data_IF_168582239462
#
_entry.id   IF_168582239462
#
_cell.length_a   1.000
_cell.length_b   1.000
_cell.length_c   1.000
_cell.angle_alpha   90.00
_cell.angle_beta   90.00
_cell.angle_gamma   90.00
#
_symmetry.space_group_name_H-M   'P 1'
#
loop_
_entity.id
_entity.type
_entity.pdbx_description
1 polymer ?
#
# COMPACT_ATOMS: atom_id res chain seq x y z
N UNK A 1 18.11 -36.59 -9.33
CA UNK A 1 16.85 -37.45 -8.81
C UNK A 1 15.78 -36.08 -9.10
N UNK A 2 14.79 -36.25 -9.91
CA UNK A 2 14.03 -35.43 -10.42
C UNK A 2 12.89 -35.38 -9.95
N UNK A 3 12.71 -34.46 -8.98
CA UNK A 3 11.56 -34.32 -7.89
C UNK A 3 10.25 -33.74 -8.30
N UNK A 4 9.39 -34.37 -8.32
CA UNK A 4 8.07 -34.17 -9.18
C UNK A 4 7.25 -32.85 -8.30
N UNK A 5 6.95 -32.22 -9.42
CA UNK A 5 6.50 -30.90 -8.77
C UNK A 5 5.13 -31.01 -7.83
N UNK A 6 4.51 -31.76 -8.05
CA UNK A 6 3.21 -32.69 -7.35
C UNK A 6 3.37 -32.60 -5.83
N UNK A 7 4.83 -33.37 -5.85
CA UNK A 7 4.91 -33.55 -4.22
C UNK A 7 4.89 -32.32 -3.45
N UNK A 8 5.50 -30.88 -4.20
CA UNK A 8 6.08 -29.63 -3.20
C UNK A 8 4.30 -29.31 -2.10
N UNK A 9 3.79 -29.03 -2.85
CA UNK A 9 2.19 -28.99 -2.27
C UNK A 9 1.58 -29.57 -1.34
N UNK A 10 2.35 -31.28 -1.13
CA UNK A 10 2.00 -32.13 -0.21
C UNK A 10 2.91 -32.35 1.40
N UNK A 11 4.14 -31.55 1.26
CA UNK A 11 5.40 -31.70 2.22
C UNK A 11 4.63 -30.36 3.35
N UNK A 12 3.91 -29.22 2.90
CA UNK A 12 3.78 -28.36 3.73
C UNK A 12 2.80 -28.85 5.35
N UNK A 13 2.28 -30.38 5.12
CA UNK A 13 1.45 -30.52 6.31
C UNK A 13 1.95 -31.45 7.32
N UNK A 14 3.18 -31.31 7.81
CA UNK A 14 3.94 -31.99 8.93
C UNK A 14 5.50 -31.43 8.87
N UNK A 15 5.47 -30.38 9.74
CA UNK A 15 6.61 -30.47 11.10
C UNK A 15 5.98 -28.97 11.48
N UNK A 16 5.73 -29.33 13.43
CA UNK A 16 6.11 -28.32 14.16
C UNK A 16 4.90 -27.30 14.51
N UNK A 17 3.87 -28.07 15.33
CA UNK A 17 3.28 -27.60 16.37
C UNK A 17 4.40 -26.85 17.41
N UNK A 18 5.42 -25.63 17.63
CA UNK A 18 5.97 -25.36 18.69
C UNK A 18 5.58 -24.06 19.55
N UNK A 19 5.06 -23.63 20.54
CA UNK A 19 4.27 -22.86 21.28
C UNK A 19 4.95 -21.12 20.72
N UNK A 20 4.59 -21.01 20.57
CA UNK A 20 4.16 -19.37 20.80
C UNK A 20 3.11 -18.79 20.83
N UNK A 21 2.13 -18.82 21.46
CA UNK A 21 0.85 -18.20 21.83
C UNK A 21 0.70 -17.03 22.14
N UNK A 22 0.77 -15.96 21.03
CA UNK A 22 0.57 -14.61 21.16
C UNK A 22 -0.95 -15.17 20.30
N UNK A 23 -2.19 -15.16 21.31
CA UNK A 23 -3.68 -15.16 20.74
C UNK A 23 -4.11 -14.20 19.87
N UNK A 24 -4.01 -14.80 18.76
CA UNK A 24 -4.83 -13.72 17.31
C UNK A 24 -5.75 -14.76 16.83
N UNK A 25 -7.49 -14.58 17.24
CA UNK A 25 -8.35 -14.75 16.62
C UNK A 25 -8.80 -16.21 16.81
N UNK A 26 -9.33 -16.53 17.51
CA UNK A 26 -10.10 -17.69 18.41
C UNK A 26 -11.61 -18.31 16.96
N UNK A 27 -10.91 -18.87 15.51
CA UNK A 27 -12.39 -19.18 15.04
C UNK A 27 -11.81 -19.66 13.28
N UNK A 28 -10.79 -19.89 13.01
CA UNK A 28 -10.45 -20.61 11.84
C UNK A 28 -9.25 -21.30 11.62
N UNK A 29 -9.02 -22.79 11.66
CA UNK A 29 -7.62 -23.74 11.39
C UNK A 29 -7.27 -23.05 9.98
N UNK A 30 -5.96 -22.68 9.66
CA UNK A 30 -5.32 -22.32 8.49
C UNK A 30 -6.00 -23.23 7.33
N UNK A 31 -6.49 -22.48 6.35
CA UNK A 31 -7.24 -23.39 5.23
C UNK A 31 -5.85 -23.89 4.83
N UNK A 32 -6.43 -25.24 3.96
CA UNK A 32 -5.20 -25.36 2.64
C UNK A 32 -4.63 -24.36 1.86
N UNK A 33 -3.39 -24.71 1.06
CA UNK A 33 -3.05 -23.91 -0.15
C UNK A 33 -4.61 -24.03 -0.81
N UNK A 34 -4.76 -24.86 -1.42
CA UNK A 34 -5.53 -25.20 -2.01
C UNK A 34 -7.04 -24.27 -1.82
N UNK A 35 -7.83 -24.35 -0.77
CA UNK A 35 -8.68 -23.99 -0.32
C UNK A 35 -8.69 -22.67 -0.37
N UNK A 36 -7.53 -22.02 -0.24
CA UNK A 36 -7.02 -20.20 -0.01
C UNK A 36 -7.24 -20.02 -1.81
N UNK A 37 -6.73 -20.71 -2.39
CA UNK A 37 -6.82 -20.45 -4.07
C UNK A 37 -7.87 -20.25 -4.72
N UNK A 38 -8.87 -21.12 -4.17
CA UNK A 38 -10.33 -21.71 -4.55
C UNK A 38 -11.13 -19.98 -4.49
N UNK A 39 -10.96 -19.60 -2.71
CA UNK A 39 -11.39 -18.26 -1.91
C UNK A 39 -11.09 -17.35 -2.77
N UNK A 40 -9.65 -17.49 -3.50
CA UNK A 40 -9.38 -16.50 -4.45
C UNK A 40 -10.26 -16.15 -5.57
N UNK A 41 -10.76 -17.05 -6.41
CA UNK A 41 -11.36 -17.16 -7.77
C UNK A 41 -13.16 -17.06 -7.39
N UNK A 42 -13.54 -17.29 -6.35
CA UNK A 42 -15.19 -17.24 -5.70
C UNK A 42 -15.18 -15.85 -5.83
N UNK A 43 -13.75 -15.55 -5.08
CA UNK A 43 -14.25 -13.71 -4.39
C UNK A 43 -14.00 -12.94 -5.65
N UNK A 44 -13.11 -13.28 -7.31
CA UNK A 44 -12.64 -12.57 -7.87
C UNK A 44 -13.79 -12.42 -8.89
N UNK A 45 -15.30 -13.57 -8.47
CA UNK A 45 -16.07 -13.66 -9.65
C UNK A 45 -17.31 -13.47 -8.74
N UNK A 46 -16.97 -12.88 -8.03
CA UNK A 46 -18.53 -12.13 -7.12
C UNK A 46 -19.02 -11.37 -8.05
N UNK A 47 -20.38 -11.69 -7.87
CA UNK A 47 -21.76 -11.14 -8.38
C UNK A 47 -21.74 -9.99 -7.33
N UNK A 48 -21.17 -8.22 -7.90
CA UNK A 48 -21.69 -7.50 -6.53
C UNK A 48 -23.06 -6.14 -7.62
N UNK A 49 -23.85 -6.14 -6.98
CA UNK A 49 -24.40 -4.95 -6.92
C UNK A 49 -24.25 -3.76 -6.10
N UNK A 50 -23.34 -2.39 -7.05
CA UNK A 50 -23.23 -1.92 -6.56
C UNK A 50 -24.53 -0.69 -5.70
N UNK A 51 -24.41 -0.52 -4.27
CA UNK A 51 -25.49 0.28 -3.72
C UNK A 51 -25.34 1.98 -3.68
N UNK A 52 -24.11 2.32 -3.56
CA UNK A 52 -23.85 3.68 -3.84
C UNK A 52 -22.44 4.11 -4.41
N UNK A 53 -22.24 5.24 -5.58
CA UNK A 53 -20.89 5.62 -6.03
C UNK A 53 -20.37 6.05 -5.35
N UNK A 54 -19.04 6.00 -4.61
CA UNK A 54 -18.11 6.81 -3.98
C UNK A 54 -16.90 7.17 -4.95
N UNK A 55 -17.30 6.95 -6.37
CA UNK A 55 -16.65 7.62 -7.15
C UNK A 55 -16.77 9.13 -7.27
N UNK A 56 -16.19 10.03 -7.31
CA UNK A 56 -16.33 11.43 -6.93
C UNK A 56 -17.11 11.70 -5.96
N UNK A 57 -17.73 11.00 -4.80
CA UNK A 57 -18.13 11.17 -3.54
C UNK A 57 -17.55 12.48 -3.06
N UNK A 58 -18.21 13.71 -2.52
CA UNK A 58 -18.09 14.53 -1.88
C UNK A 58 -18.44 14.54 -0.30
N UNK A 59 -17.83 14.27 0.76
CA UNK A 59 -18.77 13.98 1.85
C UNK A 59 -18.42 15.39 2.32
N UNK A 60 -19.42 15.83 3.13
CA UNK A 60 -19.98 17.22 3.53
C UNK A 60 -18.39 17.46 4.38
N UNK A 61 -18.06 18.79 4.59
CA UNK A 61 -17.00 19.35 5.14
C UNK A 61 -17.00 19.33 6.17
N UNK A 62 -15.81 19.29 6.55
CA UNK A 62 -15.61 19.12 8.07
C UNK A 62 -13.98 20.16 8.52
N UNK A 63 -14.76 21.16 8.66
CA UNK A 63 -13.60 22.69 8.75
C UNK A 63 -12.59 21.86 9.82
N UNK A 64 -12.56 21.58 11.01
CA UNK A 64 -11.32 21.12 12.00
C UNK A 64 -11.32 19.26 11.47
N UNK A 65 -10.53 18.63 11.25
CA UNK A 65 -10.66 17.34 11.16
C UNK A 65 -9.83 17.05 12.44
N UNK A 66 -10.47 15.82 13.48
CA UNK A 66 -10.33 15.22 14.61
C UNK A 66 -9.45 14.41 14.07
N UNK A 67 -8.53 13.50 13.81
CA UNK A 67 -7.53 12.50 13.96
C UNK A 67 -7.25 11.81 14.91
N UNK A 68 -7.62 10.38 14.99
CA UNK A 68 -7.21 9.50 15.47
C UNK A 68 -6.30 8.76 14.70
N UNK A 69 -5.09 8.42 15.41
CA UNK A 69 -4.27 7.55 14.95
C UNK A 69 -4.29 5.92 15.30
N UNK A 70 -3.52 4.87 14.73
CA UNK A 70 -3.44 3.27 15.23
C UNK A 70 -2.26 2.66 14.57
N UNK A 71 -1.94 2.48 15.38
CA UNK A 71 -0.22 2.08 14.87
C UNK A 71 0.95 3.49 15.02
N UNK A 72 1.47 3.01 16.04
CA UNK A 72 2.41 4.41 16.09
C UNK A 72 4.34 3.75 15.64
N UNK A 73 4.03 2.58 14.72
CA UNK A 73 5.59 2.78 13.71
C UNK A 73 6.27 3.44 13.31
N UNK A 74 7.24 3.28 12.48
CA UNK A 74 7.82 3.97 11.71
C UNK A 74 7.09 5.13 10.90
N UNK A 75 5.72 4.67 10.32
CA UNK A 75 5.23 5.46 9.43
C UNK A 75 3.80 5.87 10.19
N UNK A 76 3.22 5.74 11.18
CA UNK A 76 2.20 6.12 11.74
C UNK A 76 3.17 7.37 13.01
N UNK A 77 4.15 7.19 13.83
CA UNK A 77 4.91 8.20 14.54
C UNK A 77 5.51 9.80 12.95
N UNK A 78 5.84 8.87 11.69
CA UNK A 78 5.85 10.25 10.45
C UNK A 78 4.43 10.66 10.25
N UNK A 79 3.24 9.96 10.33
CA UNK A 79 2.41 10.73 10.34
C UNK A 79 1.59 11.75 11.01
N UNK A 80 1.70 11.49 12.27
CA UNK A 80 1.33 12.28 13.75
C UNK A 80 2.44 13.64 13.13
N UNK A 81 3.81 13.42 12.70
CA UNK A 81 4.63 14.67 12.66
C UNK A 81 4.02 15.47 11.29
N UNK A 82 3.82 14.89 10.48
CA UNK A 82 3.27 14.94 9.04
C UNK A 82 2.35 15.80 9.11
N UNK A 83 0.68 15.65 9.70
CA UNK A 83 -0.61 16.05 9.99
C UNK A 83 -0.27 17.11 10.93
N UNK A 84 0.78 17.48 12.21
CA UNK A 84 0.94 18.24 12.89
C UNK A 84 1.47 19.84 12.33
N UNK A 85 1.64 19.64 10.79
CA UNK A 85 1.86 20.80 10.16
C UNK A 85 0.71 21.27 9.23
N UNK A 86 -0.67 20.68 9.31
CA UNK A 86 -1.53 20.87 8.12
C UNK A 86 -2.14 21.23 9.07
N UNK A 87 -3.00 22.70 8.68
CA UNK A 87 -4.23 23.55 9.20
C UNK A 87 -5.12 22.55 9.37
N UNK A 88 -5.77 23.20 10.28
CA UNK A 88 -7.12 22.02 10.51
C UNK A 88 -7.42 20.76 11.04
N UNK A 89 -5.96 20.63 11.47
CA UNK A 89 -5.86 19.12 12.26
C UNK A 89 -5.86 19.42 13.21
N UNK A 90 -6.81 18.73 13.92
CA UNK A 90 -6.47 18.14 15.55
C UNK A 90 -5.72 16.98 15.68
N UNK A 91 -5.21 16.52 16.38
CA UNK A 91 -4.84 15.60 16.72
C UNK A 91 -5.35 14.61 18.27
N UNK A 92 -6.44 14.15 18.41
CA UNK A 92 -7.21 13.71 19.53
C UNK A 92 -6.84 12.76 20.08
N UNK A 93 -6.62 11.52 19.63
CA UNK A 93 -6.40 9.93 19.74
C UNK A 93 -4.85 9.42 19.30
N UNK A 94 -3.80 8.38 20.24
CA UNK A 94 -2.88 8.19 19.82
C UNK A 94 -3.08 6.81 20.16
N UNK A 95 -3.02 5.45 19.26
CA UNK A 95 -3.25 4.49 19.61
C UNK A 95 -2.03 3.55 18.83
N UNK A 96 -1.38 2.55 19.87
CA UNK A 96 -0.40 1.35 19.34
C UNK A 96 -0.52 0.25 21.01
N UNK A 97 -0.23 -0.52 20.76
CA UNK A 97 -0.29 -1.97 21.37
C UNK A 97 1.49 -1.79 22.58
N UNK A 98 1.90 -1.34 22.26
CA UNK A 98 3.35 -0.25 22.73
C UNK A 98 3.15 0.90 23.63
N UNK A 99 3.42 1.35 24.78
CA UNK A 99 3.43 2.22 25.79
C UNK A 99 4.45 3.13 25.19
N UNK A 100 5.73 2.32 24.94
CA UNK A 100 6.71 3.23 24.02
C UNK A 100 6.28 4.38 23.21
N UNK A 101 5.53 3.34 22.15
CA UNK A 101 5.62 4.41 20.67
C UNK A 101 4.45 5.22 21.06
N UNK A 102 3.34 5.09 21.56
CA UNK A 102 2.23 6.22 21.86
C UNK A 102 3.13 7.55 22.48
N UNK A 103 4.14 6.89 23.79
CA UNK A 103 4.66 8.23 24.94
C UNK A 103 5.59 8.77 23.37
N UNK A 104 6.26 8.10 22.48
CA UNK A 104 7.56 8.69 21.53
C UNK A 104 6.64 9.90 20.69
N UNK A 105 5.46 9.64 20.05
CA UNK A 105 4.37 10.43 19.58
C UNK A 105 3.92 11.56 20.51
N UNK A 106 3.49 11.25 21.79
CA UNK A 106 2.74 12.38 23.06
C UNK A 106 4.38 13.36 23.20
N UNK A 107 5.45 12.85 23.36
CA UNK A 107 6.57 13.94 23.70
C UNK A 107 6.94 14.51 22.30
N UNK A 108 6.85 14.30 20.91
CA UNK A 108 6.89 14.99 20.12
C UNK A 108 5.60 16.35 19.88
N UNK A 109 4.31 16.00 19.90
CA UNK A 109 3.20 16.78 20.55
C UNK A 109 3.74 18.01 21.24
N UNK A 110 4.00 17.45 22.66
CA UNK A 110 3.83 18.70 23.67
C UNK A 110 5.66 19.17 23.10
N UNK A 111 6.39 18.77 23.15
CA UNK A 111 7.84 19.66 22.05
C UNK A 111 7.76 20.83 20.74
N UNK A 112 6.58 20.53 20.42
CA UNK A 112 6.18 21.57 19.26
C UNK A 112 4.55 21.95 19.41
N UNK A 113 3.82 21.80 20.81
CA UNK A 113 2.79 23.13 21.37
C UNK A 113 1.85 22.46 21.17
N UNK A 114 1.80 21.31 20.65
CA UNK A 114 0.38 20.36 20.11
C UNK A 114 -0.33 20.35 21.73
N UNK A 115 -1.66 20.46 21.91
CA UNK A 115 -2.60 19.89 22.96
C UNK A 115 -1.98 18.25 22.99
N UNK A 116 -2.31 17.97 23.80
CA UNK A 116 -2.20 16.16 24.56
C UNK A 116 -3.35 15.50 23.93
N UNK A 117 -2.78 14.05 23.33
CA UNK A 117 -3.84 13.53 22.65
C UNK A 117 -4.46 12.73 23.76
N UNK A 118 -5.68 11.47 23.79
CA UNK A 118 -5.84 10.54 24.52
C UNK A 118 -5.02 9.57 24.19
N UNK A 119 -4.45 8.67 25.23
CA UNK A 119 -3.17 7.70 24.97
C UNK A 119 -4.05 6.18 24.70
N UNK A 120 -4.59 5.57 24.16
CA UNK A 120 -4.79 3.91 23.91
C UNK A 120 -3.67 2.79 23.64
N UNK A 121 -3.50 2.12 24.92
CA UNK A 121 -2.12 1.88 24.32
C UNK A 121 -1.99 0.20 25.58
N UNK A 122 -1.19 -0.55 25.58
CA UNK A 122 -1.43 -2.00 26.30
C UNK A 122 -2.19 -3.00 26.25
N UNK A 123 -2.93 -3.13 25.24
CA UNK A 123 -3.91 -3.93 24.85
C UNK A 123 -4.07 -4.27 23.37
N UNK A 124 -3.80 -5.50 22.53
CA UNK A 124 -3.87 -5.65 21.14
C UNK A 124 -5.11 -5.09 20.25
N UNK A 125 -6.53 -5.01 21.63
CA UNK A 125 -7.29 -4.78 20.54
C UNK A 125 -8.17 -3.39 21.31
N UNK A 126 -7.38 -2.70 21.92
CA UNK A 126 -7.80 -1.44 22.38
C UNK A 126 -7.90 0.01 21.67
N UNK A 127 -7.18 -0.45 19.98
CA UNK A 127 -7.64 0.50 19.07
C UNK A 127 -9.21 0.24 18.96
N UNK A 128 -10.15 -0.68 19.72
CA UNK A 128 -11.74 -0.41 19.23
C UNK A 128 -12.14 0.48 20.05
N UNK A 129 -11.58 1.00 20.88
CA UNK A 129 -12.65 1.73 21.95
C UNK A 129 -11.64 2.87 21.23
N UNK A 130 -10.82 3.10 20.58
CA UNK A 130 -10.51 4.60 19.96
C UNK A 130 -11.11 4.78 18.96
N UNK A 131 -11.73 4.16 18.26
CA UNK A 131 -12.63 3.93 16.95
C UNK A 131 -13.82 4.80 17.47
N UNK A 132 -14.42 4.50 19.01
CA UNK A 132 -15.70 4.38 19.15
C UNK A 132 -16.03 6.19 19.72
N UNK A 133 -14.48 6.27 19.84
CA UNK A 133 -14.61 8.34 20.30
C UNK A 133 -15.87 8.65 19.66
N UNK A 134 -16.42 9.39 20.17
CA UNK A 134 -17.15 10.49 19.23
C UNK A 134 -17.16 11.38 18.39
N UNK A 135 -15.79 12.20 19.41
CA UNK A 135 -15.10 13.41 18.29
C UNK A 135 -14.13 13.03 17.48
N UNK A 136 -13.76 11.90 16.90
CA UNK A 136 -13.22 11.63 15.72
C UNK A 136 -13.86 11.79 14.79
N UNK A 137 -13.23 12.50 13.39
CA UNK A 137 -13.32 12.36 12.11
C UNK A 137 -12.38 11.30 10.78
N UNK A 138 -11.64 11.41 11.48
CA UNK A 138 -10.55 10.86 10.61
C UNK A 138 -10.27 9.58 11.53
N UNK A 139 -9.72 8.08 10.56
CA UNK A 139 -8.82 7.29 11.37
C UNK A 139 -7.82 7.18 11.17
N UNK A 140 -6.93 7.24 10.95
CA UNK A 140 -5.54 6.90 10.11
C UNK A 140 -4.68 5.96 10.89
N UNK A 141 -4.50 4.62 9.69
CA UNK A 141 -4.00 3.11 10.36
C UNK A 141 -2.90 3.22 9.72
N UNK A 142 -2.06 2.82 10.42
CA UNK A 142 -0.40 2.25 9.95
C UNK A 142 -0.15 0.95 11.03
N UNK A 143 -1.22 -0.08 10.90
CA UNK A 143 -0.60 -1.21 11.30
C UNK A 143 -0.15 -2.25 10.37
N UNK A 144 0.50 -3.47 11.13
CA UNK A 144 0.57 -4.80 9.79
C UNK A 144 -0.78 -4.81 8.89
N UNK A 145 -0.15 -5.45 8.06
CA UNK A 145 -1.19 -5.38 6.58
C UNK A 145 -2.70 -6.44 6.71
N UNK A 146 -2.71 -7.34 7.83
CA UNK A 146 -3.90 -7.88 8.50
C UNK A 146 -4.73 -7.51 9.02
N UNK A 147 -4.57 -6.55 9.68
CA UNK A 147 -5.12 -5.37 10.92
C UNK A 147 -6.12 -4.25 9.83
N UNK A 148 -5.35 -3.90 8.48
CA UNK A 148 -5.68 -2.73 7.39
C UNK A 148 -7.71 -2.70 7.50
N UNK A 149 -7.84 -3.71 6.91
CA UNK A 149 -9.39 -3.86 6.21
C UNK A 149 -10.30 -4.00 7.22
N UNK A 150 -9.86 -4.78 8.45
CA UNK A 150 -11.31 -4.85 10.27
C UNK A 150 -10.94 -3.31 10.88
N UNK A 151 -9.96 -2.97 10.92
CA UNK A 151 -9.58 -1.78 11.36
C UNK A 151 -10.62 -0.52 10.52
N UNK A 152 -10.13 -0.44 9.26
CA UNK A 152 -11.02 0.18 8.63
C UNK A 152 -12.53 0.11 8.24
N UNK A 153 -12.73 -1.08 8.61
CA UNK A 153 -14.47 -1.37 8.48
C UNK A 153 -15.55 -0.82 9.74
N UNK A 154 -14.61 -1.45 10.65
CA UNK A 154 -15.04 -1.05 11.58
C UNK A 154 -14.69 1.01 12.38
N UNK A 155 -13.72 1.31 11.44
CA UNK A 155 -14.21 2.91 11.70
C UNK A 155 -15.19 3.38 10.79
N UNK A 156 -15.34 2.79 9.52
CA UNK A 156 -16.59 2.99 8.85
C UNK A 156 -17.68 3.47 9.61
N UNK A 157 -18.14 2.12 10.10
CA UNK A 157 -18.86 1.61 10.53
C UNK A 157 -19.50 2.69 11.86
N UNK A 158 -18.31 3.27 12.89
CA UNK A 158 -18.25 4.29 14.02
C UNK A 158 -18.35 5.33 12.97
N UNK A 159 -18.73 5.82 11.92
CA UNK A 159 -19.30 7.12 11.26
C UNK A 159 -17.99 7.97 10.90
N UNK A 160 -16.83 7.16 10.87
CA UNK A 160 -15.54 7.99 10.76
C UNK A 160 -15.05 7.94 8.94
N UNK A 161 -14.61 8.55 8.71
CA UNK A 161 -13.25 8.57 7.27
C UNK A 161 -11.92 7.75 7.98
N UNK A 162 -12.05 7.12 6.81
CA UNK A 162 -10.42 6.31 6.70
C UNK A 162 -9.38 6.63 6.18
N UNK A 163 -8.27 6.52 6.53
CA UNK A 163 -7.15 6.98 5.72
C UNK A 163 -6.34 5.44 6.34
N UNK A 164 -5.51 5.01 5.71
CA UNK A 164 -5.15 3.20 5.80
C UNK A 164 -3.85 3.29 4.80
N UNK A 165 -2.72 2.87 5.21
CA UNK A 165 -1.23 2.68 5.20
C UNK A 165 -1.79 1.33 3.81
N UNK A 166 -0.90 1.20 3.08
CA UNK A 166 -0.70 0.35 1.83
C UNK A 166 -0.35 -0.99 2.31
N UNK A 167 -0.95 -1.52 1.49
CA UNK A 167 -1.78 -1.99 0.69
C UNK A 167 -3.29 -2.33 1.75
N UNK A 168 -4.46 -1.55 1.09
CA UNK A 168 -5.53 -1.49 1.75
C UNK A 168 -6.90 -2.83 2.27
N UNK A 169 -6.53 -4.01 1.54
CA UNK A 169 -6.56 -5.42 2.02
C UNK A 169 -5.34 -6.41 1.43
N UNK A 170 -5.33 -7.53 2.39
CA UNK A 170 -4.67 -8.82 2.01
C UNK A 170 -5.49 -9.33 0.65
N UNK A 171 -6.72 -9.53 1.00
CA UNK A 171 -7.34 -10.68 0.63
C UNK A 171 -8.68 -9.88 -0.67
N UNK A 172 -9.09 -10.38 -1.51
CA UNK A 172 -10.20 -10.06 -2.45
C UNK A 172 -11.48 -9.90 -1.36
N UNK A 173 -11.52 -11.03 -0.42
CA UNK A 173 -12.87 -10.64 0.29
C UNK A 173 -12.89 -9.41 1.04
N UNK A 174 -11.75 -8.68 1.96
CA UNK A 174 -11.25 -7.49 2.54
C UNK A 174 -11.90 -6.56 1.46
N UNK A 175 -11.53 -6.59 0.48
CA UNK A 175 -11.46 -5.42 -0.66
C UNK A 175 -12.85 -5.30 -0.67
N UNK A 176 -13.92 -6.35 -1.24
CA UNK A 176 -14.92 -5.91 -1.42
C UNK A 176 -15.94 -5.59 0.05
N UNK A 177 -15.52 -6.02 1.27
CA UNK A 177 -16.05 -5.59 2.85
C UNK A 177 -15.49 -3.79 2.66
N UNK A 178 -14.37 -4.09 2.06
CA UNK A 178 -14.06 -2.37 2.24
C UNK A 178 -14.91 -0.98 1.62
N UNK A 179 -15.41 -1.82 0.13
CA UNK A 179 -16.49 -0.94 -0.89
C UNK A 179 -17.55 -1.24 -0.10
N UNK A 180 -18.45 -2.08 -0.04
CA UNK A 180 -19.67 -2.56 0.38
C UNK A 180 -19.76 -2.01 1.96
N UNK A 181 -18.72 -1.66 2.69
CA UNK A 181 -19.00 -0.62 3.73
C UNK A 181 -19.02 0.94 3.73
N UNK A 182 -18.34 1.25 2.93
CA UNK A 182 -17.77 2.36 2.47
C UNK A 182 -19.26 3.03 1.61
N UNK A 183 -19.85 2.24 0.60
CA UNK A 183 -20.75 2.70 0.60
C UNK A 183 -22.10 2.88 1.02
N UNK A 184 -21.88 1.85 1.44
CA UNK A 184 -23.18 1.85 3.11
C UNK A 184 -23.48 2.85 3.59
N UNK A 185 -22.11 3.44 4.58
CA UNK A 185 -21.90 4.18 5.33
C UNK A 185 -21.50 5.62 4.95
N UNK A 186 -21.25 6.22 3.65
CA UNK A 186 -21.10 7.21 3.15
C UNK A 186 -19.61 7.38 3.85
N UNK A 187 -18.70 6.74 4.11
CA UNK A 187 -17.27 7.39 4.41
C UNK A 187 -16.33 7.09 3.68
N UNK A 188 -15.14 7.62 3.52
CA UNK A 188 -14.47 7.77 2.43
C UNK A 188 -13.38 7.09 3.42
N UNK A 189 -12.85 6.46 2.57
CA UNK A 189 -11.35 5.51 2.73
C UNK A 189 -10.79 5.36 1.91
N UNK A 190 -10.00 6.40 2.28
CA UNK A 190 -8.78 6.60 1.11
C UNK A 190 -7.30 5.81 1.66
N UNK A 191 -6.63 4.76 0.89
CA UNK A 191 -5.38 3.92 0.68
C UNK A 191 -3.94 5.06 0.26
N UNK A 192 -3.66 4.96 1.31
CA UNK A 192 -2.42 5.96 1.36
C UNK A 192 -0.81 6.21 -0.09
N UNK A 193 -1.68 5.73 -0.64
CA UNK A 193 -0.78 5.73 -2.06
C UNK A 193 0.06 6.79 -2.20
N UNK A 194 1.52 6.89 -1.60
CA UNK A 194 1.96 7.88 -1.69
C UNK A 194 2.40 8.43 -2.71
N UNK A 195 3.20 7.37 -4.06
CA UNK A 195 3.78 7.44 -5.08
C UNK A 195 2.92 8.22 -6.16
N UNK A 196 1.35 8.35 -5.89
CA UNK A 196 0.53 9.30 -6.55
C UNK A 196 1.07 10.16 -6.45
N UNK A 197 1.58 10.83 -5.17
CA UNK A 197 1.93 12.42 -5.23
C UNK A 197 3.59 12.48 -5.07
N UNK A 198 4.07 11.92 -6.06
CA UNK A 198 5.61 12.13 -5.82
C UNK A 198 5.42 13.49 -6.89
N UNK A 199 6.59 13.79 -7.01
CA UNK A 199 7.08 15.46 -7.67
C UNK A 199 6.28 15.21 -9.21
N UNK A 200 7.60 14.26 -9.86
CA UNK A 200 7.29 13.64 -11.36
C UNK A 200 6.39 12.76 -11.72
N UNK A 201 5.81 11.96 -11.03
CA UNK A 201 4.22 11.12 -11.09
C UNK A 201 3.56 12.24 -11.06
N UNK A 202 3.05 13.34 -10.49
CA UNK A 202 1.81 14.34 -10.52
C UNK A 202 2.76 15.05 -11.58
N UNK A 203 3.62 15.30 -12.40
CA UNK A 203 3.98 16.12 -13.30
C UNK A 203 3.65 15.73 -14.07
N UNK A 204 4.18 14.38 -14.69
CA UNK A 204 3.53 13.17 -15.95
C UNK A 204 2.00 12.75 -16.21
N UNK A 205 1.33 12.70 -14.63
CA UNK A 205 -0.03 12.81 -14.76
C UNK A 205 -0.74 14.11 -15.15
N UNK A 206 -0.32 15.55 -14.97
CA UNK A 206 -0.32 16.63 -15.12
C UNK A 206 -0.56 16.59 -16.99
N UNK A 207 0.96 16.15 -17.27
CA UNK A 207 0.79 16.28 -18.78
C UNK A 207 -0.03 14.91 -19.78
N UNK A 208 0.06 14.26 -19.20
CA UNK A 208 -1.09 13.00 -19.23
C UNK A 208 -2.85 13.59 -19.70
N UNK A 209 -3.14 14.20 -18.76
CA UNK A 209 -4.54 15.00 -18.49
C UNK A 209 -4.31 16.02 -19.31
N UNK A 210 -3.17 16.85 -20.45
CA UNK A 210 -3.48 17.68 -20.89
C UNK A 210 -2.70 17.51 -22.67
N UNK A 211 -2.50 16.01 -22.52
CA UNK A 211 -2.79 15.07 -24.26
C UNK A 211 -1.50 14.33 -24.35
N UNK A 212 -0.63 15.61 -23.61
CA UNK A 212 0.75 15.54 -24.36
C UNK A 212 1.75 14.14 -24.75
N UNK A 213 1.13 12.83 -24.07
CA UNK A 213 1.42 11.47 -24.56
C UNK A 213 0.47 11.10 -25.39
N UNK A 214 -0.27 11.86 -25.72
CA UNK A 214 -1.47 11.02 -27.10
C UNK A 214 -2.12 10.09 -26.09
N UNK A 215 -2.18 9.55 -27.08
CA UNK A 215 -3.28 7.68 -26.11
C UNK A 215 -1.86 6.75 -25.67
N UNK A 216 -2.21 6.88 -23.97
CA UNK A 216 -1.32 5.95 -23.78
C UNK A 216 -1.58 4.50 -24.30
N UNK A 217 -0.63 3.86 -23.82
CA UNK A 217 -0.57 2.46 -24.35
C UNK A 217 -0.01 1.20 -23.69
N UNK A 218 0.73 1.41 -22.96
CA UNK A 218 1.38 0.86 -21.88
C UNK A 218 2.03 2.01 -21.05
N UNK A 219 1.93 1.08 -19.86
CA UNK A 219 2.44 1.61 -18.42
C UNK A 219 3.64 0.42 -18.04
N UNK A 220 4.71 1.34 -17.11
CA UNK A 220 5.01 0.16 -16.15
C UNK A 220 5.29 0.40 -14.53
N UNK A 221 5.07 -0.18 -13.88
CA UNK A 221 4.93 0.34 -12.45
C UNK A 221 6.32 -1.22 -11.68
N UNK A 222 6.75 -0.52 -10.80
CA UNK A 222 7.40 -1.57 -9.83
C UNK A 222 8.07 -1.09 -8.36
N UNK A 223 8.00 -2.26 -7.89
CA UNK A 223 8.30 -2.27 -6.19
C UNK A 223 9.89 -2.92 -6.05
N UNK A 224 10.80 -2.47 -6.15
CA UNK A 224 12.29 -2.91 -6.36
C UNK A 224 12.81 -2.46 -5.32
N UNK A 225 13.15 -3.14 -4.32
CA UNK A 225 13.97 -2.30 -3.15
C UNK A 225 14.60 -3.47 -1.96
N UNK A 226 15.95 -3.58 -1.92
CA UNK A 226 16.47 -4.57 -1.22
C UNK A 226 15.88 -4.56 0.11
N UNK A 227 14.41 -5.24 1.14
CA UNK A 227 14.46 -5.05 2.62
C UNK A 227 14.93 -6.30 2.99
N UNK A 228 15.71 -6.79 2.71
CA UNK A 228 16.24 -8.41 3.38
C UNK A 228 16.74 -8.28 4.65
N UNK A 229 17.39 -7.04 4.92
CA UNK A 229 18.02 -6.68 6.14
C UNK A 229 16.60 -5.96 7.08
N UNK A 230 16.03 -5.68 6.83
CA UNK A 230 14.53 -4.94 7.42
C UNK A 230 13.56 -6.25 7.93
N UNK A 231 13.45 -7.12 7.12
CA UNK A 231 12.66 -8.49 7.27
C UNK A 231 12.94 -9.06 7.94
N UNK A 232 14.26 -9.54 8.28
CA UNK A 232 15.18 -10.42 9.32
C UNK A 232 15.49 -9.62 11.05
N UNK A 233 15.31 -8.37 10.58
CA UNK A 233 15.76 -7.78 11.79
C UNK A 233 14.79 -7.78 13.12
N UNK A 234 15.71 -8.47 14.08
CA UNK A 234 15.04 -9.13 15.18
C UNK A 234 14.46 -8.01 15.91
N UNK A 235 13.65 -8.73 16.60
CA UNK A 235 12.71 -7.56 18.02
C UNK A 235 14.10 -7.30 19.35
N UNK A 236 13.95 -5.88 19.33
CA UNK A 236 14.93 -5.32 20.13
C UNK A 236 14.03 -5.58 22.08
N UNK A 237 14.64 -5.96 22.86
CA UNK A 237 13.63 -5.90 24.75
C UNK A 237 13.27 -4.52 24.26
N UNK A 238 14.00 -3.24 23.74
CA UNK A 238 13.62 -1.94 23.86
C UNK A 238 12.42 -1.97 22.33
N UNK A 239 11.45 -2.02 22.84
CA UNK A 239 10.09 -2.03 21.77
C UNK A 239 10.07 -0.47 21.50
N UNK A 240 10.47 0.67 21.56
CA UNK A 240 10.38 1.96 21.55
C UNK A 240 11.56 2.26 19.82
N UNK A 241 12.22 1.10 20.12
CA UNK A 241 13.27 1.06 19.08
C UNK A 241 13.49 0.56 17.94
N UNK A 242 12.22 -0.50 18.27
CA UNK A 242 12.12 -1.15 16.81
C UNK A 242 11.36 -0.62 15.85
N UNK A 243 12.42 -0.59 14.65
CA UNK A 243 11.94 0.41 13.66
C UNK A 243 11.18 -0.46 12.91
N UNK A 244 11.48 -0.27 11.07
CA UNK A 244 9.94 -0.68 10.07
C UNK A 244 10.13 -2.28 10.73
N UNK A 245 9.02 -2.89 10.12
CA UNK A 245 8.27 -3.90 10.61
C UNK A 245 8.50 -4.84 11.71
N UNK A 246 8.45 -3.94 12.74
CA UNK A 246 8.40 -4.66 14.03
C UNK A 246 8.01 -6.27 14.34
N UNK A 247 8.33 -6.90 15.25
CA UNK A 247 8.20 -8.19 15.01
C UNK A 247 8.07 -9.29 14.04
N UNK A 248 8.84 -8.73 12.76
CA UNK A 248 8.79 -9.68 11.72
C UNK A 248 7.84 -9.49 11.24
N UNK A 249 6.96 -9.30 10.97
CA UNK A 249 5.08 -9.44 10.43
C UNK A 249 5.10 -9.53 8.96
N UNK A 250 6.38 -8.36 8.48
CA UNK A 250 6.27 -8.46 6.98
C UNK A 250 7.53 -9.79 6.36
N UNK A 251 7.97 -10.31 6.97
CA UNK A 251 8.81 -11.94 6.82
C UNK A 251 7.54 -13.07 6.87
N UNK A 252 6.82 -12.89 7.62
CA UNK A 252 6.16 -14.06 7.71
C UNK A 252 5.04 -13.80 5.74
N UNK A 253 4.68 -12.71 5.97
CA UNK A 253 3.64 -12.40 4.55
C UNK A 253 5.00 -13.19 3.36
N UNK A 254 6.10 -12.58 3.44
CA UNK A 254 6.81 -13.28 2.44
C UNK A 254 7.04 -14.90 2.81
N UNK A 255 7.48 -15.60 3.91
CA UNK A 255 7.23 -16.93 3.85
C UNK A 255 5.56 -17.49 3.34
N UNK A 256 4.84 -17.16 4.19
CA UNK A 256 3.61 -17.69 3.69
C UNK A 256 2.90 -17.46 1.64
N UNK A 257 3.23 -16.13 1.37
CA UNK A 257 2.69 -15.68 0.32
C UNK A 257 3.88 -15.79 -1.01
N UNK A 258 3.24 -15.96 -2.54
CA UNK A 258 4.46 -15.73 -3.72
C UNK A 258 3.89 -15.23 -4.40
N UNK A 259 3.41 -14.08 -5.03
CA UNK A 259 3.05 -13.07 -5.86
C UNK A 259 3.75 -11.64 -6.02
N UNK A 260 3.13 -10.59 -6.43
CA UNK A 260 3.26 -9.27 -6.34
C UNK A 260 2.68 -8.66 -4.91
N UNK A 261 3.37 -9.12 -3.53
CA UNK A 261 2.79 -8.86 -2.90
C UNK A 261 2.39 -6.97 -2.08
N UNK A 262 3.08 -6.16 -3.18
CA UNK A 262 3.32 -4.88 -2.95
C UNK A 262 3.11 -4.19 -4.87
N UNK A 263 2.13 -4.24 -5.16
CA UNK A 263 2.01 -3.98 -6.21
C UNK A 263 1.83 -2.19 -6.71
N UNK A 264 1.25 -1.85 -5.17
CA UNK A 264 0.49 -0.43 -5.29
C UNK A 264 0.91 1.04 -5.68
N UNK A 265 2.70 1.05 -4.83
CA UNK A 265 3.37 1.91 -5.34
C UNK A 265 4.17 2.11 -6.97
N UNK A 266 3.74 1.11 -7.57
CA UNK A 266 4.20 1.31 -9.21
C UNK A 266 3.04 1.26 -10.18
N UNK A 267 1.40 1.28 -9.22
CA UNK A 267 0.89 0.71 -9.72
C UNK A 267 -0.23 1.71 -9.80
N UNK A 268 -0.61 2.53 -8.82
CA UNK A 268 -1.18 3.78 -8.91
C UNK A 268 -1.15 4.74 -9.75
N UNK A 269 -0.03 5.38 -9.82
CA UNK A 269 0.84 6.65 -10.71
C UNK A 269 0.46 6.45 -11.62
N UNK A 270 1.00 5.20 -12.25
CA UNK A 270 0.11 4.28 -13.68
C UNK A 270 -1.52 4.30 -14.20
N UNK A 271 -2.14 3.89 -13.10
CA UNK A 271 -3.45 3.66 -12.77
C UNK A 271 -4.17 5.03 -13.56
N UNK A 272 -3.95 5.80 -12.51
CA UNK A 272 -4.27 7.46 -12.69
C UNK A 272 -4.17 8.38 -14.19
N UNK A 273 -2.90 8.04 -14.21
CA UNK A 273 -2.71 8.09 -15.51
C UNK A 273 -3.38 7.29 -17.23
N UNK A 274 -3.97 6.05 -16.18
CA UNK A 274 -4.18 6.01 -17.87
C UNK A 274 -6.14 5.79 -17.46
N UNK A 275 -6.58 6.58 -16.54
CA UNK A 275 -7.93 7.06 -16.14
C UNK A 275 -8.31 5.47 -15.89
N UNK A 276 -8.11 4.38 -14.88
CA UNK A 276 -8.50 3.30 -14.53
C UNK A 276 -9.37 3.74 -13.27
N UNK A 277 -10.59 3.23 -13.13
CA UNK A 277 -12.09 3.45 -12.41
C UNK A 277 -12.60 4.95 -12.82
N UNK A 278 -11.94 5.64 -13.75
CA UNK A 278 -12.52 6.89 -14.77
C UNK A 278 -12.51 7.15 -15.73
N UNK A 279 -12.68 5.54 -16.84
CA UNK A 279 -12.95 5.51 -18.20
C UNK A 279 -12.20 4.36 -18.86
N UNK A 280 -11.13 4.06 -18.14
CA UNK A 280 -10.66 2.37 -18.19
C UNK A 280 -11.21 1.49 -17.14
N UNK A 281 -10.84 0.33 -17.09
CA UNK A 281 -11.23 -0.61 -16.10
C UNK A 281 -9.96 -1.57 -16.56
N UNK A 282 -8.95 -2.39 -15.34
CA UNK A 282 -8.63 -3.62 -15.19
C UNK A 282 -9.68 -4.67 -15.78
N UNK A 283 -9.03 -5.25 -16.83
CA UNK A 283 -9.97 -6.68 -17.04
C UNK A 283 -9.50 -8.03 -17.07
N UNK A 284 -7.83 -8.66 -17.12
CA UNK A 284 -7.38 -9.68 -16.72
C UNK A 284 -6.30 -9.24 -16.39
N UNK A 285 -5.40 -10.56 -15.45
CA UNK A 285 -3.75 -10.37 -15.23
C UNK A 285 -3.17 -11.64 -15.54
N UNK A 286 -1.89 -11.88 -16.00
CA UNK A 286 -1.14 -13.07 -15.82
C UNK A 286 0.07 -12.46 -14.88
N UNK A 287 0.73 -13.61 -13.95
CA UNK A 287 1.80 -13.27 -13.13
C UNK A 287 2.53 -14.54 -12.85
N UNK A 288 3.38 -14.32 -13.11
CA UNK A 288 4.98 -15.39 -13.11
C UNK A 288 6.25 -14.53 -12.19
N UNK A 289 6.24 -15.65 -10.95
CA UNK A 289 7.26 -15.38 -9.95
C UNK A 289 8.83 -16.42 -10.64
N UNK A 290 9.64 -15.91 -9.92
CA UNK A 290 11.40 -16.67 -10.00
C UNK A 290 11.16 -17.74 -8.44
N UNK A 291 11.64 -18.42 -8.18
CA UNK A 291 11.88 -18.82 -7.15
C UNK A 291 12.72 -18.17 -5.92
N UNK A 292 12.97 -18.60 -5.08
CA UNK A 292 13.71 -17.72 -3.64
C UNK A 292 14.93 -18.32 -4.32
N UNK A 293 15.74 -17.01 -4.03
CA UNK A 293 17.21 -17.34 -4.23
C UNK A 293 18.10 -16.67 -3.19
N UNK A 294 17.64 -15.83 -2.31
CA UNK A 294 17.97 -14.86 -1.35
C UNK A 294 17.77 -14.81 -0.05
N UNK A 295 16.17 -15.28 0.46
CA UNK A 295 15.83 -14.68 1.65
C UNK A 295 16.08 -15.89 1.98
N UNK A 296 16.37 -17.49 2.24
CA UNK A 296 15.75 -18.97 2.20
C UNK A 296 17.47 -18.66 2.73
N UNK A 297 17.98 -18.12 1.89
CA UNK A 297 19.91 -18.73 2.20
C UNK A 297 20.41 -17.85 3.28
N UNK A 298 19.91 -16.81 3.81
CA UNK A 298 19.66 -15.76 4.09
C UNK A 298 19.58 -15.67 5.94
N UNK A 299 18.20 -16.87 5.97
CA UNK A 299 18.12 -17.14 6.84
C UNK A 299 18.68 -18.12 7.43
N UNK A 300 19.14 -19.19 6.63
CA UNK A 300 20.06 -20.11 6.87
C UNK A 300 21.47 -19.50 7.74
N UNK A 301 21.82 -18.55 7.03
CA UNK A 301 22.93 -18.02 7.28
C UNK A 301 23.11 -17.24 8.75
N UNK A 302 21.64 -16.52 9.13
CA UNK A 302 21.24 -16.28 10.66
C UNK A 302 21.15 -17.45 11.92
N UNK A 303 20.74 -18.53 10.91
CA UNK A 303 20.10 -19.31 12.10
C UNK A 303 21.60 -20.41 12.16
N UNK A 304 22.58 -20.60 11.54
CA UNK A 304 23.90 -20.92 11.89
C UNK A 304 24.62 -20.18 12.96
N UNK A 305 24.49 -18.83 13.29
CA UNK A 305 24.99 -18.01 14.66
C UNK A 305 23.65 -17.56 15.54
N UNK A 306 22.63 -17.70 15.21
CA UNK A 306 21.55 -17.13 16.72
C UNK A 306 20.51 -18.01 16.67
N UNK A 307 20.29 -18.70 17.88
CA UNK A 307 18.83 -19.57 17.27
C UNK A 307 17.47 -19.09 17.56
N UNK A 308 17.47 -17.87 17.70
CA UNK A 308 16.16 -16.97 17.33
C UNK A 308 15.66 -17.65 15.79
N UNK A 309 16.73 -17.13 14.91
CA UNK A 309 16.04 -17.97 13.41
C UNK A 309 16.08 -18.96 13.27
N UNK A 310 16.35 -20.11 13.38
CA UNK A 310 15.94 -21.81 13.32
C UNK A 310 14.98 -21.55 13.23
N UNK A 311 13.55 -21.01 13.38
CA UNK A 311 12.40 -21.17 13.14
C UNK A 311 11.82 -20.77 11.35
N UNK A 312 13.11 -20.01 11.20
CA UNK A 312 12.77 -19.46 9.63
C UNK A 312 13.66 -20.09 9.32
N UNK A 313 14.41 -20.75 9.09
CA UNK A 313 15.51 -22.19 8.31
C UNK A 313 14.74 -22.81 7.67
N UNK A 314 14.60 -23.27 6.21
CA UNK A 314 14.03 -24.13 5.41
C UNK A 314 12.43 -23.75 5.31
N UNK A 315 12.51 -22.53 5.45
CA UNK A 315 10.88 -21.77 5.08
C UNK A 315 10.68 -21.86 3.01
N UNK A 316 9.76 -21.94 2.84
CA UNK A 316 10.14 -21.53 1.58
C UNK A 316 9.08 -20.19 1.11
N UNK A 317 10.21 -19.15 0.79
CA UNK A 317 10.24 -17.98 1.18
C UNK A 317 9.19 -17.30 -0.61
N UNK A 318 8.78 -16.35 -0.81
CA UNK A 318 8.87 -16.03 -2.48
C UNK A 318 9.83 -15.75 -2.78
N UNK A 319 9.16 -15.71 -4.29
CA UNK A 319 10.57 -15.87 -5.81
C UNK A 319 11.01 -14.18 -5.47
N UNK A 320 11.89 -13.69 -5.61
CA UNK A 320 12.95 -12.67 -5.76
C UNK A 320 11.96 -11.77 -6.43
N UNK A 321 12.00 -11.97 -7.86
CA UNK A 321 11.66 -11.33 -9.07
C UNK A 321 10.24 -11.78 -9.35
N UNK A 322 8.35 -11.04 -9.10
CA UNK A 322 7.50 -11.06 -9.80
C UNK A 322 7.57 -10.36 -10.94
N UNK A 323 6.52 -10.71 -11.77
CA UNK A 323 6.24 -10.49 -12.84
C UNK A 323 4.75 -10.17 -13.32
N UNK A 324 3.79 -9.35 -13.32
CA UNK A 324 2.32 -9.05 -13.48
C UNK A 324 1.92 -8.27 -14.67
N UNK A 325 2.01 -9.00 -15.59
CA UNK A 325 1.12 -8.21 -16.76
C UNK A 325 -0.59 -7.82 -17.05
N UNK A 326 -1.00 -7.05 -16.69
CA UNK A 326 -2.55 -6.59 -16.62
C UNK A 326 -2.75 -5.75 -18.01
N UNK A 327 -4.05 -6.73 -18.81
CA UNK A 327 -4.73 -5.64 -19.56
C UNK A 327 -6.14 -5.08 -19.00
N UNK A 328 -6.15 -3.61 -20.13
CA UNK A 328 -7.28 -3.20 -20.04
C UNK A 328 -8.27 -3.41 -20.59
N UNK A 329 -9.37 -3.05 -20.57
CA UNK A 329 -10.64 -3.25 -20.93
C UNK A 329 -10.68 -1.96 -22.06
N UNK A 330 -9.80 -1.10 -22.37
CA UNK A 330 -9.97 -0.41 -23.90
C UNK A 330 -8.44 -0.68 -24.60
N UNK A 331 -8.08 -1.97 -23.94
CA UNK A 331 -6.63 -2.35 -24.93
C UNK A 331 -5.19 -2.04 -24.45
N UNK A 332 -5.48 -1.42 -23.18
CA UNK A 332 -3.82 -0.74 -22.83
C UNK A 332 -3.47 -2.06 -21.55
N UNK A 333 -1.99 -2.32 -21.50
CA UNK A 333 -1.00 -3.03 -20.76
C UNK A 333 -0.33 -2.39 -20.08
N UNK A 334 -0.31 -3.02 -18.12
CA UNK A 334 0.57 -2.14 -17.74
C UNK A 334 1.69 -3.55 -17.00
N UNK A 335 2.90 -3.07 -16.81
CA UNK A 335 3.10 -4.17 -16.26
C UNK A 335 4.08 -3.80 -14.65
N UNK A 336 3.61 -4.70 -13.96
CA UNK A 336 3.98 -4.41 -12.48
C UNK A 336 5.04 -5.00 -12.23
N UNK A 337 6.33 -4.81 -11.45
CA UNK A 337 7.27 -5.76 -11.24
C UNK A 337 7.34 -5.80 -9.51
N UNK A 338 7.66 -6.27 -8.77
CA UNK A 338 8.02 -6.73 -7.33
C UNK A 338 9.47 -7.84 -7.13
N UNK A 339 10.11 -7.16 -6.19
CA UNK A 339 11.23 -7.36 -5.73
C UNK A 339 11.79 -6.85 -4.76
N UNK A 340 11.68 -6.83 -3.21
CA UNK A 340 12.25 -7.08 -2.14
C UNK A 340 13.71 -7.64 -1.42
N UNK A 341 14.17 -8.82 -2.63
CA UNK A 341 15.40 -9.13 -1.83
C UNK A 341 16.42 -9.14 -3.01
N UNK A 342 16.59 -8.86 -4.36
CA UNK A 342 17.73 -8.96 -4.81
C UNK A 342 18.13 -7.48 -4.14
N UNK A 343 19.62 -7.64 -4.91
CA UNK A 343 20.60 -6.48 -5.14
C UNK A 343 20.24 -4.96 -5.67
N UNK A 344 19.49 -5.18 -6.47
CA UNK A 344 19.39 -4.68 -8.11
C UNK A 344 18.90 -3.14 -6.90
N UNK A 345 19.32 -1.73 -7.79
CA UNK A 345 18.91 -0.48 -7.01
C UNK A 345 17.43 0.04 -6.61
N UNK A 346 16.90 0.84 -5.85
CA UNK A 346 15.76 0.91 -5.91
C UNK A 346 15.25 1.35 -7.14
N UNK A 347 13.99 0.84 -7.11
CA UNK A 347 12.62 1.07 -8.57
C UNK A 347 11.69 1.45 -8.17
N UNK A 348 11.15 2.41 -8.69
CA UNK A 348 9.21 1.90 -9.03
C UNK A 348 9.19 1.94 -10.20
N UNK A 349 9.93 2.39 -11.10
CA UNK A 349 9.99 2.23 -12.99
C UNK A 349 9.01 3.48 -13.19
N UNK A 350 8.25 3.65 -13.06
CA UNK A 350 7.30 4.82 -13.73
C UNK A 350 7.16 5.01 -14.96
N UNK A 351 6.86 4.10 -15.86
CA UNK A 351 6.77 4.16 -17.03
C UNK A 351 5.71 4.61 -17.54
N UNK A 352 5.67 5.58 -18.96
CA UNK A 352 4.53 5.91 -19.50
C UNK A 352 4.91 6.23 -21.04
N UNK A 353 3.99 5.39 -21.66
CA UNK A 353 4.32 5.36 -23.32
C UNK A 353 3.25 5.48 -24.02
N UNK A 354 2.93 6.75 -24.33
CA UNK A 354 1.90 6.78 -25.27
C UNK A 354 1.73 7.19 -26.49
N UNK A 355 1.19 7.43 -27.84
CA UNK A 355 1.65 7.43 -29.14
C UNK A 355 2.17 9.32 -29.54
N UNK A 356 2.76 9.70 -28.91
CA UNK A 356 3.30 10.94 -28.81
C UNK A 356 4.07 11.18 -28.21
N UNK A 357 4.29 10.81 -27.05
CA UNK A 357 5.73 10.73 -26.23
C UNK A 357 5.84 9.84 -24.84
N UNK A 358 7.00 9.81 -24.38
CA UNK A 358 7.39 8.58 -23.57
C UNK A 358 7.97 9.28 -22.12
N UNK A 359 7.64 8.95 -20.97
CA UNK A 359 8.09 9.30 -19.42
C UNK A 359 8.92 8.04 -19.10
N UNK A 360 10.09 8.27 -18.26
CA UNK A 360 10.69 7.29 -17.25
C UNK A 360 11.15 7.86 -16.15
N UNK A 361 10.74 7.30 -14.95
CA UNK A 361 11.37 7.87 -13.95
C UNK A 361 12.86 7.28 -13.69
N UNK A 362 12.97 5.64 -13.23
CA UNK A 362 14.00 5.18 -13.23
C UNK A 362 14.49 4.36 -14.23
N UNK A 363 15.83 4.03 -14.74
CA UNK A 363 17.04 4.92 -13.43
C UNK A 363 17.02 6.02 -13.72
N UNK A 364 17.36 6.33 -12.84
CA UNK A 364 18.09 8.52 -12.75
C UNK A 364 18.58 9.20 -13.43
N UNK A 365 18.77 10.21 -14.26
CA UNK A 365 17.53 10.67 -13.92
C UNK A 365 16.09 10.45 -14.36
N UNK A 366 15.30 11.42 -13.98
CA UNK A 366 13.99 10.81 -14.80
C UNK A 366 13.89 12.23 -16.28
N UNK A 367 13.21 11.51 -17.46
CA UNK A 367 13.53 11.37 -18.27
C UNK A 367 12.11 11.54 -18.88
N UNK A 368 11.64 12.63 -20.25
CA UNK A 368 10.24 12.85 -21.04
C UNK A 368 10.98 12.58 -22.54
N UNK A 369 10.60 11.49 -23.41
CA UNK A 369 10.57 11.89 -24.73
C UNK A 369 9.29 12.12 -25.67
N UNK A 370 9.61 13.26 -26.58
CA UNK A 370 8.43 13.81 -27.23
C UNK A 370 8.61 12.88 -28.63
N UNK A 371 7.93 12.43 -29.07
CA UNK A 371 8.32 11.66 -30.24
C UNK A 371 9.21 10.83 -30.19
N UNK A 372 10.29 10.80 -30.67
CA UNK A 372 11.68 9.62 -30.80
C UNK A 372 12.19 9.99 -29.71
N UNK A 373 13.04 11.79 -29.34
CA UNK A 373 13.78 12.01 -29.12
C UNK A 373 13.61 12.39 -27.61
N UNK A 374 14.79 12.11 -26.64
CA UNK A 374 14.79 12.66 -25.35
C UNK A 374 14.98 14.32 -25.50
N UNK A 375 13.95 14.81 -24.17
CA UNK A 375 13.92 16.01 -24.03
C UNK A 375 15.50 16.45 -23.87
N UNK A 376 16.36 18.02 -24.21
CA UNK A 376 17.26 17.92 -23.03
C UNK A 376 16.84 19.18 -21.73
N UNK A 377 17.86 19.00 -21.19
CA UNK A 377 18.07 19.63 -19.97
C UNK A 377 16.72 21.30 -19.97
N UNK A 378 17.04 21.87 -20.93
CA UNK A 378 16.47 23.25 -20.62
C UNK A 378 14.50 23.23 -20.95
N UNK A 379 14.71 22.19 -22.60
CA UNK A 379 13.51 21.52 -22.38
C UNK A 379 12.16 20.85 -21.22
N UNK A 380 13.35 19.88 -20.95
CA UNK A 380 12.58 19.43 -19.63
C UNK A 380 12.23 20.41 -18.22
N UNK A 381 13.29 21.28 -18.05
CA UNK A 381 12.84 22.80 -17.08
C UNK A 381 11.58 23.24 -17.36
N UNK A 382 11.41 23.67 -19.17
CA UNK A 382 10.38 24.31 -19.51
C UNK A 382 8.85 23.27 -19.53
N UNK A 383 9.05 21.95 -19.57
CA UNK A 383 8.10 21.34 -19.17
C UNK A 383 7.57 21.07 -17.19
N UNK A 384 8.62 21.46 -16.12
CA UNK A 384 8.48 21.14 -15.07
C UNK A 384 7.65 22.69 -14.61
N UNK A 385 8.47 23.55 -15.58
CA UNK A 385 7.38 24.99 -15.38
C UNK A 385 6.42 24.95 -15.80
N UNK A 386 5.79 24.76 -16.72
CA UNK A 386 4.52 24.65 -18.01
C UNK A 386 3.79 23.59 -16.60
N UNK A 387 3.92 22.19 -16.87
CA UNK A 387 3.30 21.54 -16.18
C UNK A 387 3.25 20.97 -15.02
N UNK A 388 3.90 21.54 -13.59
CA UNK A 388 3.74 21.23 -12.27
C UNK A 388 2.74 21.74 -11.72
N UNK A 389 1.69 20.75 -11.41
CA UNK A 389 0.38 21.21 -11.13
C UNK A 389 0.39 22.03 -10.17
N UNK A 390 -0.61 22.35 -9.56
CA UNK A 390 -1.49 23.56 -8.78
C UNK A 390 -0.93 23.30 -6.99
N UNK A 391 -1.32 21.84 -6.99
CA UNK A 391 -0.95 21.55 -5.54
C UNK A 391 0.78 21.58 -5.12
N UNK A 392 1.55 21.22 -6.30
CA UNK A 392 2.80 21.01 -5.96
C UNK A 392 3.46 22.83 -5.78
N UNK A 393 2.49 23.48 -6.48
CA UNK A 393 2.95 25.07 -6.54
C UNK A 393 2.56 25.47 -5.09
N UNK A 394 1.77 25.05 -4.71
CA UNK A 394 0.96 25.19 -3.23
C UNK A 394 1.42 24.87 -2.30
N UNK A 395 1.75 23.70 -2.29
CA UNK A 395 2.25 22.65 -0.73
C UNK A 395 3.73 22.49 -1.35
N UNK A 396 4.21 21.98 -2.75
CA UNK A 396 5.53 21.54 -2.73
C UNK A 396 6.93 21.94 -1.62
N UNK A 397 7.16 23.48 -1.61
CA UNK A 397 8.12 23.67 -1.04
C UNK A 397 8.31 23.15 0.75
N UNK A 398 6.85 23.65 1.59
CA UNK A 398 6.42 22.70 2.83
C UNK A 398 6.72 21.02 2.95
N UNK A 399 6.40 20.60 1.57
CA UNK A 399 6.34 19.20 1.42
C UNK A 399 7.97 18.72 1.65
N UNK A 400 8.91 19.20 0.78
CA UNK A 400 10.39 19.05 0.89
C UNK A 400 11.00 19.42 2.10
N UNK A 401 10.40 20.69 3.31
CA UNK A 401 10.56 20.49 4.42
C UNK A 401 10.36 20.05 5.48
N UNK A 402 9.01 19.48 5.45
CA UNK A 402 8.05 18.56 6.12
C UNK A 402 8.88 17.14 6.22
N UNK A 403 9.24 16.90 4.75
CA UNK A 403 10.19 15.39 4.86
C UNK A 403 8.20 14.31 4.48
N UNK A 404 9.36 13.34 4.36
CA UNK A 404 8.03 11.46 4.09
C UNK A 404 8.88 11.30 2.66
N UNK A 405 9.31 10.42 2.24
CA UNK A 405 10.01 10.21 1.09
C UNK A 405 10.30 11.31 0.08
N UNK A 406 11.05 12.35 0.62
CA UNK A 406 11.11 13.53 -0.28
C UNK A 406 10.04 14.40 0.09
N UNK A 407 9.24 14.13 0.18
CA UNK A 407 7.94 15.36 0.89
C UNK A 407 6.66 14.50 0.49
N UNK A 408 6.24 13.64 -1.25
CA UNK A 408 5.26 12.77 -1.84
C UNK A 408 4.55 12.48 -0.50
N UNK A 409 4.99 12.31 0.89
CA UNK A 409 3.31 11.45 2.15
C UNK A 409 3.23 12.81 2.59
N UNK A 410 3.88 14.25 2.49
CA UNK A 410 2.99 15.28 3.16
C UNK A 410 2.15 15.62 2.26
N UNK A 411 2.48 15.87 1.02
CA UNK A 411 1.29 16.37 -0.07
C UNK A 411 -0.08 15.48 -0.36
N UNK A 412 0.60 14.06 -0.08
CA UNK A 412 -0.73 13.38 0.11
C UNK A 412 -1.92 13.43 1.57
N UNK A 413 -1.38 13.38 2.31
CA UNK A 413 -1.94 14.11 3.67
C UNK A 413 -2.20 15.17 3.51
N UNK A 414 -1.43 16.67 3.34
CA UNK A 414 -2.49 17.37 3.33
C UNK A 414 -3.36 17.65 1.93
N UNK A 415 -3.39 16.90 0.87
CA UNK A 415 -4.33 17.16 0.02
C UNK A 415 -5.91 15.65 0.28
N UNK A 416 -5.42 15.04 0.97
CA UNK A 416 -6.79 13.82 2.33
C UNK A 416 -7.22 15.19 3.08
N UNK A 417 -6.62 15.87 3.57
CA UNK A 417 -7.07 16.94 4.39
C UNK A 417 -7.75 17.84 3.97
N UNK A 418 -7.39 18.65 2.94
CA UNK A 418 -8.23 19.69 1.70
C UNK A 418 -9.36 18.85 1.40
N UNK A 419 -9.34 17.48 1.34
CA UNK A 419 -10.54 17.02 0.61
C UNK A 419 -11.61 17.31 1.60
N UNK A 420 -11.19 16.37 2.78
CA UNK A 420 -12.15 16.45 3.96
C UNK A 420 -12.85 17.71 4.46
N UNK A 421 -11.54 18.55 4.44
CA UNK A 421 -12.21 20.53 5.17
C UNK A 421 -12.96 20.68 3.92
N UNK A 422 -12.79 20.84 2.78
CA UNK A 422 -13.98 21.26 2.06
C UNK A 422 -14.30 20.68 0.90
N UNK A 423 -15.24 19.56 1.43
CA UNK A 423 -16.10 18.49 1.45
C UNK A 423 -15.58 18.36 -0.47
N UNK A 424 -14.32 17.99 -0.83
CA UNK A 424 -13.93 17.51 -2.31
C UNK A 424 -13.90 16.05 -2.06
N UNK A 425 -14.23 15.74 -3.07
CA UNK A 425 -14.08 14.27 -3.69
C UNK A 425 -12.36 13.59 -3.29
N UNK A 426 -12.05 12.56 -2.97
CA UNK A 426 -10.99 11.77 -3.09
C UNK A 426 -10.08 11.74 -4.19
N UNK A 427 -8.67 12.09 -4.55
CA UNK A 427 -8.22 11.76 -5.33
C UNK A 427 -7.72 10.61 -5.88
N UNK A 428 -8.18 9.44 -4.75
CA UNK A 428 -7.85 8.12 -4.77
C UNK A 428 -9.19 7.90 -3.58
N UNK A 429 -10.24 7.12 -4.11
CA UNK A 429 -11.15 6.59 -3.01
C UNK A 429 -10.92 4.84 -3.48
N UNK A 430 -11.92 4.43 -2.40
CA UNK A 430 -12.03 3.19 -2.24
C UNK A 430 -12.11 1.94 -3.28
N UNK A 431 -12.51 2.04 -4.38
CA UNK A 431 -12.29 1.45 -5.36
C UNK A 431 -10.73 1.17 -5.77
N UNK A 432 -10.43 2.39 -6.04
CA UNK A 432 -8.66 2.57 -5.88
C UNK A 432 -7.71 1.35 -5.17
N UNK A 433 -8.39 1.76 -3.90
CA UNK A 433 -7.65 0.96 -2.98
C UNK A 433 -7.59 -0.52 -3.37
N UNK A 434 -9.40 -0.50 -2.82
CA UNK A 434 -9.77 -2.28 -3.11
C UNK A 434 -9.16 -2.60 -4.49
N UNK A 435 -9.24 -2.41 -5.48
CA UNK A 435 -8.86 -2.70 -7.07
C UNK A 435 -7.04 -3.00 -6.60
N UNK A 436 -5.96 -1.77 -6.95
CA UNK A 436 -4.87 -2.06 -6.61
C UNK A 436 -4.49 -2.97 -5.15
N UNK A 437 -4.89 -2.94 -4.46
CA UNK A 437 -4.54 -3.90 -3.40
C UNK A 437 -5.36 -5.24 -3.95
N UNK A 438 -6.10 -5.81 -4.80
CA UNK A 438 -6.13 -6.67 -5.15
C UNK A 438 -5.51 -7.76 -6.48
N UNK A 439 -4.70 -6.90 -7.05
CA UNK A 439 -3.22 -7.11 -7.58
C UNK A 439 -2.74 -8.53 -7.22
N UNK A 440 -2.20 -8.35 -5.71
CA UNK A 440 -1.76 -9.09 -4.85
C UNK A 440 -2.23 -10.42 -4.81
N UNK A 441 -3.61 -10.97 -4.26
CA UNK A 441 -3.61 -12.35 -4.41
C UNK A 441 -4.28 -12.87 -5.99
N UNK A 442 -4.29 -11.84 -6.78
CA UNK A 442 -4.95 -12.44 -7.91
C UNK A 442 -3.80 -12.84 -8.88
N UNK A 443 -2.49 -11.95 -8.74
CA UNK A 443 -0.87 -12.52 -8.89
C UNK A 443 -0.88 -13.89 -8.23
N UNK A 444 -0.67 -14.18 -6.85
CA UNK A 444 -0.62 -15.56 -5.64
C UNK A 444 -1.31 -16.71 -7.20
N UNK A 445 -2.64 -16.45 -7.15
CA UNK A 445 -3.17 -17.06 -7.99
C UNK A 445 -2.96 -18.02 -9.29
N UNK A 446 -2.30 -16.61 -10.04
CA UNK A 446 -1.49 -16.92 -11.41
C UNK A 446 -0.41 -17.66 -11.53
N UNK A 447 0.06 -17.29 -10.41
CA UNK A 447 1.71 -17.55 -10.02
C UNK A 447 1.49 -19.14 -9.67
N UNK A 448 0.60 -19.63 -8.80
CA UNK A 448 0.29 -20.89 -8.64
C UNK A 448 -0.37 -21.93 -9.43
N UNK A 449 -0.86 -21.53 -10.61
CA UNK A 449 -1.64 -22.19 -11.73
C UNK A 449 -1.26 -21.67 -12.93
N UNK A 450 0.05 -21.70 -12.77
CA UNK A 450 1.35 -21.76 -14.20
C UNK A 450 1.12 -20.45 -14.69
N UNK A 451 1.43 -19.48 -14.51
CA UNK A 451 0.86 -17.83 -14.74
C UNK A 451 -0.49 -18.13 -15.75
N UNK A 452 -1.37 -19.01 -15.63
CA UNK A 452 -2.93 -18.61 -16.15
C UNK A 452 -3.21 -16.92 -15.90
N UNK A 453 -4.09 -16.86 -16.67
CA UNK A 453 -4.68 -15.36 -16.66
C UNK A 453 -5.78 -15.74 -15.89
N UNK A 454 -6.47 -14.18 -14.90
CA UNK A 454 -7.29 -14.26 -13.93
C UNK A 454 -8.23 -13.36 -14.27
N UNK A 455 -9.16 -13.53 -14.06
CA UNK A 455 -10.37 -12.10 -14.54
C UNK A 455 -9.86 -10.92 -12.61
N UNK A 456 -9.86 -9.44 -13.32
CA UNK A 456 -10.01 -8.85 -12.06
C UNK A 456 -11.28 -8.09 -11.78
N UNK A 457 -11.42 -8.05 -10.53
CA UNK A 457 -12.84 -7.44 -9.93
C UNK A 457 -13.13 -6.31 -10.05
N UNK A 458 -14.37 -5.90 -10.78
CA UNK A 458 -14.78 -4.73 -10.34
C UNK A 458 -15.59 -4.55 -10.03
N UNK A 459 -14.44 -3.34 -8.69
CA UNK A 459 -15.16 -2.91 -7.53
C UNK A 459 -16.32 -2.18 -7.28
#
# INVERSE_FOLDING_TARGET
MKSNRRNFLKTATAAGAGAFAGSFLAGCAPKSPESQLSAILDSARKNYVQKFNMSGYAAPPVPTVRVGFIGLGDRGSGAVQRLSYIEGVEIKALGDMRPAAVGGSQKYLSRIGRPEAMEFTGDENIWQKLVELPDLDLIYICTPWALHAPMAVRAMENGKHVACEVPLSRTIDEAWQLVETSERTKKHCMMLENCCYDFFELLTLNMARQGMFGDIVHGEGAYIHNLVGNNFRKPSDDQASDGAYTGMWRLRENAERNGNLYPTHGLGPVCQIMNINRGDKMDYLTSMSTIDFTMGAHARQLAAGDPFFQPFDGKNYRGNMNNTLVRTSLGKTILIQHDVSSVRPYSRLHVVSGTLGYASKYPEPERIAMGHDWLGEEEMKQMREKFTPEIVRRVGEMARKVGGHGGMDFIMDWRMIDCLRNGLPLDQDVYDGALWSSIAPLSEWSVANRSQSIDIPDF
#
